data_IF_561537348242
#
_entry.id   IF_561537348242
#
_cell.length_a   1.000
_cell.length_b   1.000
_cell.length_c   1.000
_cell.angle_alpha   90.00
_cell.angle_beta   90.00
_cell.angle_gamma   90.00
#
_symmetry.space_group_name_H-M   'P 1'
#
loop_
_entity.id
_entity.type
_entity.pdbx_description
1 polymer ?
#
# COMPACT_ATOMS: atom_id res chain seq x y z
N UNK A 1 26.87 -67.88 37.05
CA UNK A 1 28.28 -67.21 36.27
C UNK A 1 27.81 -65.89 35.45
N UNK A 2 28.03 -64.86 36.12
CA UNK A 2 27.58 -63.70 35.11
C UNK A 2 28.12 -63.47 34.24
N UNK A 3 28.17 -63.00 33.15
CA UNK A 3 29.30 -62.59 31.82
C UNK A 3 29.42 -61.23 32.11
N UNK A 4 30.92 -60.88 32.17
CA UNK A 4 31.03 -59.64 32.42
C UNK A 4 32.13 -59.14 31.31
N UNK A 5 31.16 -58.43 30.09
CA UNK A 5 31.26 -58.00 29.32
C UNK A 5 32.10 -57.08 28.72
N UNK A 6 33.66 -57.11 28.40
CA UNK A 6 34.63 -56.61 28.68
C UNK A 6 34.26 -55.17 27.77
N UNK A 7 34.24 -53.90 28.59
CA UNK A 7 33.93 -52.36 28.27
C UNK A 7 32.98 -51.39 28.31
N UNK A 8 32.01 -52.74 29.28
CA UNK A 8 31.20 -51.61 30.24
C UNK A 8 31.14 -51.12 31.02
N UNK A 9 31.08 -49.98 31.64
CA UNK A 9 31.00 -49.74 33.12
C UNK A 9 29.96 -50.13 34.19
N UNK A 10 30.47 -51.12 34.90
CA UNK A 10 29.83 -51.58 35.81
C UNK A 10 28.09 -50.47 36.42
N UNK A 11 27.20 -51.21 36.25
CA UNK A 11 26.04 -50.27 36.98
C UNK A 11 26.14 -50.14 38.42
N UNK A 12 26.88 -50.49 39.00
CA UNK A 12 27.65 -50.17 40.77
C UNK A 12 28.51 -49.17 40.57
N UNK A 13 29.36 -48.70 39.56
CA UNK A 13 30.07 -47.25 39.39
C UNK A 13 29.31 -46.09 39.77
N UNK A 14 30.21 -45.51 40.36
CA UNK A 14 29.53 -43.94 40.42
C UNK A 14 29.02 -42.89 39.97
N UNK A 15 30.29 -43.03 38.40
CA UNK A 15 30.04 -42.37 37.11
C UNK A 15 28.78 -42.93 36.61
N UNK A 16 28.32 -43.68 37.07
CA UNK A 16 26.81 -44.41 36.04
C UNK A 16 25.97 -43.47 36.74
N UNK A 17 25.01 -43.44 36.58
CA UNK A 17 23.43 -42.02 36.38
C UNK A 17 22.74 -43.63 37.26
N UNK A 18 22.69 -43.76 38.72
CA UNK A 18 21.83 -45.08 39.35
C UNK A 18 20.99 -44.85 39.03
N UNK A 19 19.84 -46.05 38.51
CA UNK A 19 18.77 -45.49 38.58
C UNK A 19 17.99 -45.38 40.06
N UNK A 20 17.25 -44.55 39.97
CA UNK A 20 16.31 -43.90 41.24
C UNK A 20 16.93 -43.02 41.91
N UNK A 21 18.26 -42.03 41.17
CA UNK A 21 18.50 -40.63 42.10
C UNK A 21 17.28 -39.66 41.12
N UNK A 22 17.56 -38.50 42.16
CA UNK A 22 16.22 -37.66 42.16
C UNK A 22 16.88 -36.91 40.74
N UNK A 23 16.22 -35.88 40.08
CA UNK A 23 16.67 -35.36 39.05
C UNK A 23 17.52 -34.12 39.32
N UNK A 24 18.43 -33.32 38.77
CA UNK A 24 19.05 -32.80 39.37
C UNK A 24 18.57 -31.17 39.25
N UNK A 25 18.31 -30.55 40.52
CA UNK A 25 17.13 -29.46 40.53
C UNK A 25 17.48 -28.05 39.63
N UNK A 26 18.09 -27.79 39.07
CA UNK A 26 18.39 -27.21 37.76
C UNK A 26 17.12 -27.80 36.64
N UNK A 27 17.34 -29.01 36.65
CA UNK A 27 16.55 -29.61 35.28
C UNK A 27 15.04 -29.57 35.58
N UNK A 28 14.40 -29.08 36.86
CA UNK A 28 12.98 -28.36 36.89
C UNK A 28 12.92 -27.19 36.81
N UNK A 29 14.25 -26.36 36.58
CA UNK A 29 13.61 -24.97 35.65
C UNK A 29 14.00 -25.23 34.16
N UNK A 30 14.76 -25.38 34.38
CA UNK A 30 15.24 -25.35 32.68
C UNK A 30 13.72 -26.64 31.51
N UNK A 31 12.85 -27.18 32.40
CA UNK A 31 11.99 -27.72 31.99
C UNK A 31 11.15 -26.57 31.92
N UNK A 32 10.85 -26.14 32.98
CA UNK A 32 9.76 -25.11 33.03
C UNK A 32 10.04 -24.12 31.71
N UNK A 33 11.33 -23.32 31.86
CA UNK A 33 11.25 -22.48 30.88
C UNK A 33 11.10 -22.92 29.46
N UNK A 34 11.15 -24.60 29.02
CA UNK A 34 11.00 -25.14 27.40
C UNK A 34 9.61 -25.42 27.51
N UNK A 35 9.11 -25.30 29.10
CA UNK A 35 7.48 -26.03 28.62
C UNK A 35 6.96 -24.79 28.48
N UNK A 36 7.36 -23.64 29.38
CA UNK A 36 6.41 -22.07 28.74
C UNK A 36 7.26 -21.70 27.77
N UNK A 37 8.22 -21.56 26.73
CA UNK A 37 8.42 -21.37 25.80
C UNK A 37 7.42 -22.02 24.69
N UNK A 38 7.16 -23.41 24.94
CA UNK A 38 6.15 -24.49 24.02
C UNK A 38 5.33 -23.61 23.93
N UNK A 39 4.46 -23.21 25.32
CA UNK A 39 3.00 -22.57 25.43
C UNK A 39 3.00 -21.50 24.86
N UNK A 40 4.21 -20.61 24.88
CA UNK A 40 4.08 -18.97 24.18
C UNK A 40 3.74 -19.41 22.80
N UNK A 41 4.60 -20.24 21.86
CA UNK A 41 4.76 -20.36 20.88
C UNK A 41 3.37 -20.89 20.37
N UNK A 42 2.64 -21.80 20.69
CA UNK A 42 1.36 -22.43 20.71
C UNK A 42 0.10 -21.54 20.75
N UNK A 43 0.40 -20.43 22.05
CA UNK A 43 -0.56 -19.52 22.02
C UNK A 43 -0.40 -18.72 20.90
N UNK A 44 0.68 -17.83 20.61
CA UNK A 44 1.14 -17.10 19.11
C UNK A 44 0.60 -17.23 18.09
N UNK A 45 0.66 -19.52 17.54
CA UNK A 45 0.11 -19.93 16.27
C UNK A 45 -1.11 -19.89 16.69
N UNK A 46 -2.11 -19.83 17.86
CA UNK A 46 -3.54 -19.99 17.20
C UNK A 46 -3.85 -18.66 17.69
N UNK A 47 -3.23 -17.70 17.88
CA UNK A 47 -3.91 -16.16 17.70
C UNK A 47 -3.35 -15.86 16.19
N UNK A 48 -2.33 -16.18 15.66
CA UNK A 48 -1.81 -15.78 14.14
C UNK A 48 -3.21 -16.68 13.55
N UNK A 49 -3.54 -17.77 13.65
CA UNK A 49 -4.64 -18.45 12.67
C UNK A 49 -6.04 -18.09 13.04
N UNK A 50 -5.91 -17.40 14.60
CA UNK A 50 -7.68 -17.21 15.01
C UNK A 50 -7.35 -15.23 13.75
N UNK A 51 -6.57 -14.63 13.69
CA UNK A 51 -6.54 -13.17 13.08
C UNK A 51 -6.84 -13.86 11.26
N UNK A 52 -6.68 -14.68 11.06
CA UNK A 52 -6.78 -14.94 9.58
C UNK A 52 -7.84 -15.22 8.99
N UNK A 53 -8.93 -16.06 10.05
CA UNK A 53 -10.50 -16.76 9.86
C UNK A 53 -11.15 -15.83 9.12
N UNK A 54 -10.94 -14.45 9.53
CA UNK A 54 -12.08 -13.47 9.36
C UNK A 54 -11.81 -13.24 7.27
N UNK A 55 -10.63 -13.15 7.38
CA UNK A 55 -10.00 -13.02 6.01
C UNK A 55 -10.47 -14.63 5.02
N UNK A 56 -10.51 -15.42 5.70
CA UNK A 56 -10.50 -16.96 4.78
C UNK A 56 -12.16 -16.89 4.25
N UNK A 57 -12.85 -16.76 5.53
CA UNK A 57 -13.99 -16.50 5.13
C UNK A 57 -14.77 -15.65 4.30
N UNK A 58 -14.37 -14.34 4.20
CA UNK A 58 -14.26 -13.45 3.89
C UNK A 58 -14.10 -13.82 1.71
N UNK A 59 -12.93 -14.59 1.97
CA UNK A 59 -12.42 -15.50 0.86
C UNK A 59 -13.67 -15.90 -0.08
N UNK A 60 -13.80 -17.40 1.03
CA UNK A 60 -14.97 -18.00 0.76
C UNK A 60 -16.28 -17.41 0.11
N UNK A 61 -16.42 -16.32 0.72
CA UNK A 61 -18.34 -15.96 0.78
C UNK A 61 -17.88 -15.23 -0.68
N UNK A 62 -17.03 -14.02 -0.98
CA UNK A 62 -16.77 -13.80 -2.35
C UNK A 62 -16.47 -14.86 -3.43
N UNK A 63 -15.98 -15.72 -3.10
CA UNK A 63 -15.36 -16.88 -4.34
C UNK A 63 -16.68 -17.36 -4.60
N UNK A 64 -17.60 -17.61 -3.49
CA UNK A 64 -18.82 -18.37 -3.64
C UNK A 64 -19.97 -17.41 -4.70
N UNK A 65 -20.00 -16.31 -4.55
CA UNK A 65 -20.58 -15.32 -5.19
C UNK A 65 -19.96 -15.09 -6.80
N UNK A 66 -18.55 -15.21 -6.73
CA UNK A 66 -17.69 -15.02 -8.23
C UNK A 66 -18.42 -16.48 -8.76
N UNK A 67 -18.30 -17.28 -8.57
CA UNK A 67 -18.82 -18.86 -8.89
C UNK A 67 -20.44 -19.16 -9.32
N UNK A 68 -21.04 -18.23 -8.58
CA UNK A 68 -22.75 -18.09 -8.74
C UNK A 68 -22.82 -17.22 -10.36
N UNK A 69 -21.72 -16.78 -10.51
CA UNK A 69 -21.75 -15.60 -11.00
C UNK A 69 -22.92 -14.36 -11.49
N UNK A 70 -22.70 -13.91 -10.12
CA UNK A 70 -23.61 -12.74 -9.53
C UNK A 70 -22.02 -11.54 -9.80
N UNK A 71 -20.85 -11.89 -9.70
CA UNK A 71 -20.13 -10.78 -10.15
C UNK A 71 -18.88 -10.96 -10.90
N UNK A 72 -18.51 -10.58 -11.98
CA UNK A 72 -17.13 -10.92 -12.75
C UNK A 72 -15.83 -9.97 -11.95
N UNK A 73 -15.26 -10.77 -11.55
CA UNK A 73 -13.85 -10.73 -11.07
C UNK A 73 -12.87 -11.65 -10.44
N UNK A 74 -12.19 -11.89 -9.80
CA UNK A 74 -11.27 -12.72 -9.43
C UNK A 74 -10.80 -12.52 -8.11
N UNK A 75 -10.56 -13.38 -6.70
CA UNK A 75 -9.75 -13.17 -5.51
C UNK A 75 -8.73 -13.83 -5.72
N UNK A 76 -7.47 -13.43 -4.76
CA UNK A 76 -6.31 -13.99 -4.36
C UNK A 76 -6.22 -13.13 -3.08
N UNK A 77 -5.45 -14.66 -2.47
CA UNK A 77 -4.91 -14.19 -1.02
C UNK A 77 -3.52 -14.05 -0.93
N UNK A 78 -2.71 -13.38 -0.64
CA UNK A 78 -1.42 -12.94 -0.74
C UNK A 78 -0.80 -13.01 0.67
N UNK A 79 0.37 -12.95 1.00
CA UNK A 79 1.19 -13.01 2.76
C UNK A 79 0.80 -11.74 3.05
N UNK A 80 0.50 -10.36 2.28
CA UNK A 80 0.31 -8.89 2.66
C UNK A 80 -1.21 -8.97 2.92
N UNK A 81 -2.49 -9.36 2.60
CA UNK A 81 -3.69 -9.09 2.43
C UNK A 81 -4.16 -10.05 1.59
N UNK A 82 -5.68 -9.80 1.15
CA UNK A 82 -6.54 -10.16 0.38
C UNK A 82 -6.83 -9.25 -1.02
N UNK A 83 -7.02 -9.70 -2.17
CA UNK A 83 -7.10 -8.94 -3.52
C UNK A 83 -8.37 -9.38 -3.91
N UNK A 84 -9.18 -8.55 -4.44
CA UNK A 84 -10.79 -8.60 -4.94
C UNK A 84 -10.32 -7.48 -6.65
N UNK A 85 -10.34 -8.78 -7.64
CA UNK A 85 -9.83 -7.84 -8.38
C UNK A 85 -11.32 -7.67 -9.67
N UNK A 86 -12.42 -6.78 -9.65
CA UNK A 86 -13.27 -6.33 -10.01
C UNK A 86 -12.44 -6.64 -11.89
N UNK A 87 -12.69 -6.93 -12.79
CA UNK A 87 -12.35 -6.45 -14.00
C UNK A 87 -13.63 -6.55 -15.25
N UNK A 88 -13.23 -5.01 -15.66
CA UNK A 88 -14.20 -4.80 -17.14
C UNK A 88 -14.76 -5.64 -18.01
N UNK A 89 -15.56 -6.53 -18.36
CA UNK A 89 -16.08 -7.56 -18.99
C UNK A 89 -17.06 -7.40 -20.27
N UNK A 90 -16.54 -7.21 -21.24
CA UNK A 90 -17.44 -6.98 -22.42
C UNK A 90 -18.57 -6.18 -23.17
N UNK A 91 -19.55 -6.20 -21.68
CA UNK A 91 -20.71 -5.38 -21.83
C UNK A 91 -21.00 -4.42 -20.78
N UNK A 92 -20.17 -5.28 -19.37
CA UNK A 92 -20.36 -3.81 -18.51
C UNK A 92 -18.88 -2.95 -18.41
N UNK A 93 -19.50 -2.33 -18.46
CA UNK A 93 -18.31 -0.83 -18.20
C UNK A 93 -18.86 -0.63 -16.84
N UNK A 94 -17.86 -0.43 -15.67
CA UNK A 94 -17.69 0.36 -14.55
C UNK A 94 -17.34 1.42 -14.20
N UNK A 95 -17.13 2.33 -15.55
CA UNK A 95 -16.82 3.87 -15.70
C UNK A 95 -17.12 4.04 -17.12
N UNK A 96 -17.47 5.45 -17.55
CA UNK A 96 -17.89 5.92 -18.38
C UNK A 96 -16.41 6.09 -18.74
N UNK A 97 -16.53 6.35 -20.44
CA UNK A 97 -15.03 6.57 -21.18
C UNK A 97 -14.78 8.06 -21.02
N UNK A 98 -13.38 8.07 -20.61
CA UNK A 98 -12.68 9.59 -19.95
C UNK A 98 -13.51 9.43 -18.79
N UNK A 99 -14.54 9.10 -17.84
CA UNK A 99 -14.76 9.35 -16.61
C UNK A 99 -14.92 8.94 -15.17
N UNK A 100 -15.02 9.24 -14.27
CA UNK A 100 -14.67 8.89 -13.20
C UNK A 100 -16.01 8.52 -12.36
N UNK A 101 -17.32 8.72 -12.86
CA UNK A 101 -18.39 8.59 -12.35
C UNK A 101 -18.77 6.98 -12.39
N UNK A 102 -19.18 6.14 -11.39
CA UNK A 102 -19.52 5.16 -11.32
C UNK A 102 -20.71 4.45 -12.16
N UNK A 103 -20.62 3.34 -12.95
CA UNK A 103 -21.92 3.24 -13.76
C UNK A 103 -23.08 2.72 -12.56
N UNK A 104 -24.37 2.49 -13.10
CA UNK A 104 -25.08 1.46 -12.07
C UNK A 104 -24.91 -0.04 -12.10
N UNK A 105 -24.10 -0.30 -13.43
CA UNK A 105 -23.78 -1.56 -13.34
C UNK A 105 -22.63 -2.01 -11.95
N UNK A 106 -21.76 -1.03 -11.64
CA UNK A 106 -20.53 -0.78 -10.63
C UNK A 106 -21.54 -0.86 -9.45
N UNK A 107 -22.03 0.07 -9.21
CA UNK A 107 -23.40 0.26 -8.28
C UNK A 107 -23.48 -1.24 -7.94
N UNK A 108 -24.20 -1.66 -8.92
CA UNK A 108 -24.93 -2.78 -8.32
C UNK A 108 -24.08 -4.27 -8.17
N UNK A 109 -22.90 -3.88 -8.22
CA UNK A 109 -21.39 -4.97 -7.98
C UNK A 109 -21.20 -4.36 -6.87
N UNK A 110 -20.96 -2.96 -6.29
CA UNK A 110 -20.41 -2.60 -5.12
C UNK A 110 -21.36 -3.03 -3.66
N UNK A 111 -23.10 -2.73 -4.48
CA UNK A 111 -23.86 -3.46 -3.01
C UNK A 111 -23.66 -4.84 -2.59
N UNK A 112 -23.05 -5.84 -3.73
CA UNK A 112 -22.90 -6.76 -3.00
C UNK A 112 -21.86 -7.20 -2.47
N UNK A 113 -20.85 -6.36 -2.73
CA UNK A 113 -19.80 -6.38 -1.86
C UNK A 113 -19.48 -6.01 -0.68
N UNK A 114 -19.93 -4.88 -0.74
CA UNK A 114 -20.26 -3.52 0.32
C UNK A 114 -20.40 -4.26 2.09
N UNK A 115 -21.47 -5.20 1.95
CA UNK A 115 -21.52 -5.80 3.66
C UNK A 115 -20.67 -6.69 3.66
N UNK A 116 -19.62 -7.09 2.92
CA UNK A 116 -18.84 -8.48 2.86
C UNK A 116 -17.52 -7.29 3.52
N UNK A 117 -16.97 -5.93 2.70
CA UNK A 117 -16.23 -5.41 2.61
C UNK A 117 -16.08 -4.40 4.45
N UNK A 118 -17.25 -4.37 4.65
CA UNK A 118 -18.06 -3.15 5.75
C UNK A 118 -17.28 -4.35 7.09
N UNK A 119 -17.50 -5.39 7.15
CA UNK A 119 -17.43 -6.31 8.02
C UNK A 119 -15.41 -6.44 8.47
N UNK A 120 -15.01 -6.24 7.35
CA UNK A 120 -13.63 -6.31 7.25
C UNK A 120 -13.12 -4.76 7.31
N UNK A 121 -13.27 -4.14 7.34
CA UNK A 121 -13.24 -2.48 7.63
C UNK A 121 -13.03 -2.52 8.74
N UNK A 122 -13.74 -2.97 9.47
CA UNK A 122 -13.56 -2.74 11.35
C UNK A 122 -12.34 -3.08 11.69
N UNK A 123 -11.46 -4.19 10.78
CA UNK A 123 -10.39 -4.56 11.61
C UNK A 123 -9.01 -4.64 10.59
N UNK A 124 -9.51 -4.29 9.20
CA UNK A 124 -8.41 -3.92 8.01
C UNK A 124 -8.58 -2.52 7.43
N UNK A 125 -7.80 -2.21 7.12
CA UNK A 125 -7.60 -1.22 6.27
C UNK A 125 -7.64 -1.79 4.54
N UNK A 126 -8.55 -1.18 4.00
CA UNK A 126 -9.09 -1.46 2.42
C UNK A 126 -8.35 -0.28 1.38
N UNK A 127 -7.37 -0.16 0.70
CA UNK A 127 -7.13 0.10 -0.26
C UNK A 127 -7.70 0.07 -1.56
N UNK A 128 -8.61 0.43 -2.41
CA UNK A 128 -9.02 0.65 -3.03
C UNK A 128 -7.71 0.98 -4.68
N UNK A 129 -7.41 0.37 -5.46
CA UNK A 129 -6.50 0.54 -6.67
C UNK A 129 -7.50 0.36 -8.15
N UNK A 130 -6.91 1.92 -8.70
CA UNK A 130 -7.80 2.00 -10.06
C UNK A 130 -6.11 1.80 -10.84
N UNK A 131 -6.90 0.71 -12.24
CA UNK A 131 -6.05 0.40 -13.13
C UNK A 131 -6.90 1.05 -14.35
N UNK A 132 -6.19 1.78 -15.31
CA UNK A 132 -6.34 1.92 -16.80
C UNK A 132 -5.73 1.12 -17.86
N UNK A 133 -6.13 1.26 -19.06
CA UNK A 133 -5.98 0.79 -20.01
C UNK A 133 -4.72 1.43 -20.66
N UNK A 134 -3.58 1.22 -21.55
CA UNK A 134 -2.27 2.31 -22.74
C UNK A 134 -2.92 2.63 -23.48
N UNK A 135 -4.55 3.27 -23.64
CA UNK A 135 -4.66 4.40 -24.65
C UNK A 135 -4.35 5.72 -23.89
N UNK A 136 -3.64 6.23 -24.40
CA UNK A 136 -3.62 7.80 -23.70
C UNK A 136 -4.80 8.31 -23.93
N UNK A 137 -5.20 9.18 -22.74
CA UNK A 137 -6.19 10.02 -22.12
C UNK A 137 -5.80 11.43 -22.62
N UNK A 138 -6.49 12.23 -23.02
CA UNK A 138 -6.61 14.03 -22.34
C UNK A 138 -7.62 14.50 -22.47
N UNK A 139 -8.87 14.81 -21.33
CA UNK A 139 -9.50 14.81 -21.62
C UNK A 139 -9.21 16.81 -20.52
N UNK A 140 -10.85 17.56 -21.06
CA UNK A 140 -10.76 18.49 -20.01
C UNK A 140 -10.71 18.68 -18.18
N UNK A 141 -10.93 17.23 -18.08
CA UNK A 141 -10.67 17.11 -16.67
C UNK A 141 -9.98 16.28 -16.40
N UNK A 142 -9.30 15.21 -16.63
CA UNK A 142 -8.11 14.29 -16.35
C UNK A 142 -7.40 14.45 -17.92
N UNK A 143 -6.19 14.75 -17.69
CA UNK A 143 -4.79 15.50 -18.19
C UNK A 143 -3.92 13.95 -18.75
N UNK A 144 -4.34 12.83 -17.95
CA UNK A 144 -3.67 11.58 -18.14
C UNK A 144 -4.10 10.09 -17.61
N UNK A 145 -3.55 9.20 -17.63
CA UNK A 145 -4.35 7.53 -17.36
C UNK A 145 -4.01 7.95 -15.92
N UNK A 146 -3.15 8.33 -15.33
CA UNK A 146 -2.45 8.79 -13.85
C UNK A 146 -4.07 9.42 -13.49
N UNK A 147 -4.28 10.17 -13.62
CA UNK A 147 -5.25 11.21 -12.86
C UNK A 147 -6.68 10.24 -12.98
N UNK A 148 -6.67 9.69 -14.35
CA UNK A 148 -8.21 9.27 -14.00
C UNK A 148 -7.93 7.97 -13.11
N UNK A 149 -7.50 6.97 -13.29
CA UNK A 149 -7.10 5.69 -12.64
C UNK A 149 -7.39 6.34 -10.88
N UNK A 150 -6.52 7.60 -10.42
CA UNK A 150 -6.91 8.03 -8.92
C UNK A 150 -7.97 8.51 -9.15
N UNK A 151 -8.65 9.11 -9.94
CA UNK A 151 -10.29 9.55 -9.93
C UNK A 151 -11.31 8.36 -9.67
N UNK A 152 -11.13 7.73 -10.29
CA UNK A 152 -11.94 6.29 -10.65
C UNK A 152 -12.02 5.55 -9.10
N UNK A 153 -11.05 5.34 -8.45
CA UNK A 153 -10.32 4.92 -7.32
C UNK A 153 -11.16 5.75 -6.10
N UNK A 154 -10.81 7.01 -6.37
CA UNK A 154 -11.49 7.78 -5.52
C UNK A 154 -12.99 7.75 -5.21
N UNK A 155 -13.99 7.71 -6.56
CA UNK A 155 -15.02 7.41 -6.79
C UNK A 155 -15.87 6.55 -6.07
N UNK A 156 -14.73 4.99 -6.41
CA UNK A 156 -15.26 4.00 -5.21
C UNK A 156 -15.21 4.00 -3.72
N UNK A 157 -14.32 4.85 -3.47
CA UNK A 157 -13.67 4.89 -1.77
C UNK A 157 -15.35 6.22 -1.47
N UNK A 158 -15.48 7.20 -2.41
CA UNK A 158 -16.56 8.21 -1.98
C UNK A 158 -17.80 6.78 -1.35
N UNK A 159 -18.13 6.30 -2.85
CA UNK A 159 -19.57 5.04 -2.75
C UNK A 159 -19.14 4.49 -1.43
N UNK A 160 -18.02 3.99 -0.90
CA UNK A 160 -17.67 3.20 0.18
C UNK A 160 -18.09 3.93 1.72
N UNK A 161 -18.18 5.08 1.52
CA UNK A 161 -18.06 6.39 2.94
C UNK A 161 -19.82 6.46 2.97
N UNK A 162 -20.37 6.54 1.69
CA UNK A 162 -21.80 6.74 1.47
C UNK A 162 -22.55 5.70 1.89
N UNK A 163 -21.86 4.33 2.00
CA UNK A 163 -22.35 3.14 2.81
C UNK A 163 -21.93 3.09 4.57
N UNK A 164 -21.45 4.24 4.48
CA UNK A 164 -21.07 4.02 6.48
C UNK A 164 -19.92 2.81 6.71
N UNK A 165 -18.56 3.16 5.59
CA UNK A 165 -17.44 2.66 6.02
C UNK A 165 -16.72 3.59 6.87
N UNK A 166 -15.85 3.37 7.72
CA UNK A 166 -14.80 4.11 8.57
C UNK A 166 -13.81 5.32 7.58
N UNK A 167 -14.13 6.03 7.38
CA UNK A 167 -13.12 6.76 6.85
C UNK A 167 -11.61 6.39 6.74
N UNK A 168 -10.84 6.10 8.12
CA UNK A 168 -9.72 5.86 8.65
C UNK A 168 -9.45 4.75 7.93
N UNK A 169 -10.30 3.79 7.84
CA UNK A 169 -9.36 2.67 7.07
C UNK A 169 -9.60 2.12 5.60
N UNK A 170 -9.74 3.78 4.44
CA UNK A 170 -9.87 3.84 3.31
C UNK A 170 -8.77 4.62 2.70
N UNK A 171 -7.86 4.09 1.92
CA UNK A 171 -7.28 4.36 0.87
C UNK A 171 -7.22 4.41 -0.66
N UNK A 172 -7.49 5.23 -1.27
CA UNK A 172 -7.50 5.28 -3.09
C UNK A 172 -6.14 5.51 -3.75
N UNK A 173 -5.51 4.85 -4.42
CA UNK A 173 -4.59 4.54 -5.20
C UNK A 173 -5.07 4.50 -6.58
N UNK A 174 -4.07 5.45 -7.30
CA UNK A 174 -4.22 5.33 -9.18
C UNK A 174 -2.54 4.75 -9.36
N UNK A 175 -3.15 3.83 -10.61
CA UNK A 175 -1.99 3.20 -10.98
C UNK A 175 -1.81 3.55 -12.25
N UNK A 176 -2.39 4.46 -13.05
CA UNK A 176 -2.59 4.53 -13.84
C UNK A 176 -2.69 2.94 -15.33
N UNK A 177 -1.57 3.55 -16.36
CA UNK A 177 -1.53 1.65 -17.57
C UNK A 177 -0.30 1.04 -16.96
N UNK A 178 0.52 1.38 -15.94
CA UNK A 178 2.15 0.82 -15.76
C UNK A 178 2.03 -0.36 -14.68
N UNK A 179 0.77 -1.08 -14.48
CA UNK A 179 0.51 -2.43 -13.95
C UNK A 179 -0.43 -3.22 -14.64
N UNK A 180 -0.34 -3.71 -16.30
CA UNK A 180 -1.06 -4.38 -16.80
C UNK A 180 -0.69 -5.61 -16.31
N UNK A 181 -1.66 -6.81 -16.26
CA UNK A 181 -1.92 -7.74 -15.63
C UNK A 181 -1.82 -8.64 -16.95
N UNK A 182 -2.15 -8.31 -18.01
CA UNK A 182 -1.81 -8.67 -19.62
C UNK A 182 -1.72 -7.53 -20.63
N UNK A 183 -0.95 -7.98 -21.70
CA UNK A 183 -0.47 -7.21 -22.36
C UNK A 183 -1.47 -6.18 -23.03
N UNK A 184 -1.24 -4.88 -23.59
CA UNK A 184 -2.08 -4.26 -24.06
C UNK A 184 -2.32 -4.15 -25.17
N UNK A 185 -1.98 -5.47 -25.85
CA UNK A 185 -1.98 -5.92 -27.89
C UNK A 185 -3.50 -5.60 -28.11
N UNK A 186 -4.35 -5.98 -27.84
CA UNK A 186 -6.00 -6.33 -28.03
C UNK A 186 -6.79 -5.93 -27.17
N UNK A 187 -8.09 -5.23 -27.76
CA UNK A 187 -9.25 -4.88 -27.23
C UNK A 187 -9.60 -5.72 -25.69
N UNK A 188 -9.23 -7.12 -26.02
CA UNK A 188 -9.81 -7.99 -24.63
C UNK A 188 -9.18 -7.59 -23.85
N UNK A 189 -7.42 -7.91 -24.02
CA UNK A 189 -6.74 -7.50 -22.77
C UNK A 189 -6.94 -6.15 -22.44
N UNK A 190 -7.13 -5.28 -23.32
CA UNK A 190 -7.52 -3.64 -22.40
C UNK A 190 -8.42 -3.32 -21.71
N UNK A 191 -9.64 -4.10 -22.33
CA UNK A 191 -10.83 -4.98 -21.13
C UNK A 191 -10.40 -4.91 -19.63
N UNK A 192 -9.22 -6.34 -19.82
CA UNK A 192 -9.18 -6.90 -18.26
C UNK A 192 -7.71 -5.88 -17.88
N UNK A 193 -7.15 -5.26 -18.39
CA UNK A 193 -6.43 -4.17 -17.21
C UNK A 193 -7.18 -2.80 -16.86
N UNK A 194 -8.61 -2.30 -17.02
CA UNK A 194 -9.45 -1.64 -17.04
C UNK A 194 -10.05 -2.68 -15.42
N UNK A 195 -9.30 -2.52 -14.74
CA UNK A 195 -10.02 -2.85 -13.17
C UNK A 195 -9.94 -2.01 -11.85
N UNK A 196 -10.39 -2.33 -11.13
CA UNK A 196 -10.08 -2.11 -9.73
C UNK A 196 -10.03 -3.33 -9.05
N UNK A 197 -8.97 -2.83 -8.09
CA UNK A 197 -8.63 -3.90 -6.94
C UNK A 197 -9.18 -3.11 -5.57
N UNK A 198 -9.82 -4.23 -4.91
CA UNK A 198 -9.59 -3.85 -3.42
C UNK A 198 -8.86 -4.66 -3.17
N UNK A 199 -7.65 -3.89 -2.26
CA UNK A 199 -7.08 -4.42 -1.46
C UNK A 199 -6.93 -4.40 0.17
N UNK A 200 -7.33 -5.49 1.21
CA UNK A 200 -7.58 -5.85 2.56
C UNK A 200 -6.17 -5.82 2.58
N UNK A 201 -5.49 -4.99 3.69
CA UNK A 201 -4.07 -5.24 4.50
C UNK A 201 -4.65 -6.04 5.23
N UNK A 202 -3.72 -7.46 5.69
CA UNK A 202 -3.20 -7.82 6.73
C UNK A 202 -2.99 -7.17 7.69
N UNK A 203 -3.49 -6.56 8.77
CA UNK A 203 -3.22 -5.74 9.58
C UNK A 203 -2.81 -6.29 11.09
N UNK A 204 -1.28 -6.52 11.13
CA UNK A 204 -1.28 -7.38 11.88
C UNK A 204 -1.46 -6.85 13.61
N UNK A 205 -1.38 -5.21 13.65
CA UNK A 205 -1.49 -4.40 14.51
C UNK A 205 -3.12 -3.38 14.82
N UNK A 206 -3.28 -3.64 15.68
CA UNK A 206 -4.14 -2.63 16.51
C UNK A 206 -3.82 -1.59 16.14
N UNK A 207 -3.84 -0.34 15.45
CA UNK A 207 -3.67 1.35 15.53
C UNK A 207 -2.91 1.77 16.19
N UNK A 208 -1.86 2.19 16.60
CA UNK A 208 -1.12 2.93 17.59
C UNK A 208 -1.88 4.13 18.13
N UNK A 209 -2.35 4.50 19.04
CA UNK A 209 -3.02 5.44 19.61
C UNK A 209 -2.31 6.32 18.52
N UNK A 210 -3.16 7.16 18.31
CA UNK A 210 -2.92 8.54 17.27
C UNK A 210 -2.82 9.29 18.67
N UNK A 211 -0.77 9.54 19.07
CA UNK A 211 -0.19 10.67 19.98
C UNK A 211 -0.15 11.82 19.01
N UNK A 212 -1.06 12.68 19.17
CA UNK A 212 -1.19 13.81 18.78
C UNK A 212 0.03 14.64 18.85
N UNK A 213 0.90 15.45 18.58
CA UNK A 213 2.29 16.14 18.58
C UNK A 213 1.84 16.45 19.93
N UNK A 214 3.17 16.22 20.92
CA UNK A 214 3.27 16.15 22.21
C UNK A 214 2.91 17.32 22.75
N UNK A 215 1.76 17.52 23.36
CA UNK A 215 1.08 18.53 24.02
C UNK A 215 1.98 19.28 25.17
N UNK A 216 3.75 19.10 24.47
CA UNK A 216 4.39 19.89 25.60
C UNK A 216 5.52 19.90 25.03
N UNK A 217 5.39 21.31 24.23
CA UNK A 217 6.83 22.40 23.69
C UNK A 217 5.76 23.40 24.33
N UNK A 218 5.01 23.68 24.62
CA UNK A 218 4.55 25.56 24.52
C UNK A 218 5.23 26.00 25.86
N UNK A 219 6.34 25.90 26.83
CA UNK A 219 6.63 26.75 27.71
C UNK A 219 8.22 26.32 27.29
N UNK A 220 8.84 26.16 26.47
CA UNK A 220 10.62 27.24 26.15
C UNK A 220 10.61 28.27 25.36
N UNK A 221 10.78 29.04 26.55
CA UNK A 221 11.46 30.69 26.23
C UNK A 221 12.20 30.87 25.37
N UNK A 222 12.37 31.46 24.05
CA UNK A 222 13.46 31.45 23.46
C UNK A 222 14.63 32.35 24.13
N UNK A 223 15.91 31.92 23.92
CA UNK A 223 16.96 32.49 24.34
C UNK A 223 17.44 34.04 24.69
N UNK A 224 17.31 34.98 24.94
CA UNK A 224 17.79 36.01 24.87
C UNK A 224 19.07 36.77 23.57
N UNK A 225 18.74 37.47 22.70
CA UNK A 225 19.61 38.08 21.46
C UNK A 225 20.83 38.54 22.67
N UNK A 226 22.14 38.12 21.90
CA UNK A 226 22.97 38.50 22.64
C UNK A 226 23.52 40.03 22.40
N UNK A 227 24.06 40.59 23.39
CA UNK A 227 24.26 42.39 23.38
C UNK A 227 25.34 42.79 22.38
N UNK A 228 25.10 43.96 21.49
CA UNK A 228 25.94 44.65 20.77
C UNK A 228 27.66 44.75 21.34
N UNK A 229 28.44 44.47 20.41
CA UNK A 229 29.66 44.74 20.27
C UNK A 229 29.80 45.89 19.72
N UNK A 230 29.76 47.11 19.93
CA UNK A 230 30.44 48.72 19.68
C UNK A 230 30.58 48.51 18.57
N UNK A 231 30.30 49.36 17.24
CA UNK A 231 31.11 50.15 16.21
C UNK A 231 32.13 51.16 16.90
N UNK A 232 33.46 51.01 16.64
CA UNK A 232 34.29 52.79 15.93
C UNK A 232 35.58 52.18 15.56
N UNK A 233 36.25 52.94 14.48
CA UNK A 233 35.93 53.02 12.69
C UNK A 233 37.61 53.09 12.00
N UNK A 234 37.27 52.37 10.81
CA UNK A 234 38.50 53.44 10.19
C UNK A 234 37.78 53.13 8.90
N UNK A 235 38.18 54.51 8.30
CA UNK A 235 37.68 55.44 7.07
C UNK A 235 38.89 55.50 6.18
N UNK A 236 39.21 56.08 4.80
CA UNK A 236 38.75 55.36 3.20
C UNK A 236 39.37 55.43 2.42
N UNK A 237 39.95 54.41 1.47
CA UNK A 237 40.50 54.79 0.51
C UNK A 237 39.95 53.02 -0.54
N UNK A 238 39.51 52.94 -1.59
CA UNK A 238 38.99 53.96 -3.00
C UNK A 238 38.73 52.79 -4.22
N UNK A 239 38.44 53.18 -4.98
CA UNK A 239 38.03 52.63 -6.09
C UNK A 239 36.53 52.13 -6.82
N UNK A 240 36.16 52.45 -7.95
CA UNK A 240 34.65 53.08 -8.08
C UNK A 240 34.12 52.20 -8.96
N UNK A 241 32.52 53.17 -9.05
CA UNK A 241 31.37 52.51 -9.39
C UNK A 241 31.47 52.52 -11.00
N UNK A 242 30.81 51.66 -12.22
CA UNK A 242 30.53 52.13 -13.05
C UNK A 242 29.05 51.42 -13.28
N UNK A 243 28.17 52.58 -13.83
CA UNK A 243 26.57 52.20 -13.84
C UNK A 243 26.51 51.38 -15.26
N UNK A 244 25.44 50.53 -15.73
CA UNK A 244 24.74 50.68 -16.83
C UNK A 244 23.29 49.77 -16.53
N UNK A 245 22.06 50.35 -17.05
CA UNK A 245 21.39 50.30 -16.56
C UNK A 245 20.13 49.07 -17.82
N UNK A 246 18.91 48.55 -17.54
CA UNK A 246 18.27 48.07 -18.72
C UNK A 246 17.84 48.48 -19.96
N UNK A 247 17.78 47.69 -21.18
CA UNK A 247 17.15 47.89 -22.00
C UNK A 247 16.21 47.01 -22.91
N UNK A 248 15.41 46.96 -23.30
CA UNK A 248 14.45 45.62 -23.86
C UNK A 248 14.80 45.32 -25.07
N UNK A 249 14.04 44.22 -25.43
CA UNK A 249 14.04 43.84 -27.40
C UNK A 249 13.16 44.37 -27.89
N UNK A 250 12.89 44.89 -29.01
CA UNK A 250 11.84 44.71 -30.01
C UNK A 250 11.80 43.51 -31.34
N UNK A 251 10.73 43.54 -31.74
CA UNK A 251 10.27 42.54 -32.70
C UNK A 251 10.41 42.89 -34.37
N UNK A 252 10.75 42.34 -35.63
CA UNK A 252 10.15 42.42 -36.55
C UNK A 252 11.00 43.22 -37.67
N UNK A 253 11.40 41.62 -38.49
CA UNK A 253 10.79 42.18 -40.19
C UNK A 253 11.50 40.49 -41.36
N UNK A 254 10.42 40.43 -42.17
CA UNK A 254 10.59 39.55 -43.11
C UNK A 254 11.73 40.16 -44.19
N UNK A 255 12.48 39.09 -45.09
CA UNK A 255 12.05 39.66 -46.38
C UNK A 255 11.61 38.40 -47.50
N UNK A 256 11.47 39.41 -48.49
CA UNK A 256 10.18 39.19 -49.71
C UNK A 256 10.65 37.93 -50.92
N UNK A 257 10.02 37.53 -51.29
CA UNK A 257 9.44 36.42 -52.33
C UNK A 257 10.21 36.78 -54.17
N UNK A 258 10.78 36.34 -54.46
CA UNK A 258 10.88 36.51 -56.26
C UNK A 258 10.62 34.89 -57.04
N UNK A 259 9.69 34.67 -57.95
CA UNK A 259 9.70 34.03 -58.64
C UNK A 259 10.28 33.91 -60.09
N UNK A 260 9.77 33.19 -60.73
CA UNK A 260 10.41 31.50 -61.14
C UNK A 260 10.81 31.80 -62.75
N UNK A 261 11.64 30.38 -63.09
CA UNK A 261 11.72 30.24 -64.27
C UNK A 261 11.98 28.79 -64.86
N UNK A 262 11.63 28.08 -65.71
CA UNK A 262 11.66 27.09 -66.65
C UNK A 262 12.80 25.98 -66.91
N UNK A 263 12.38 25.09 -67.15
CA UNK A 263 13.40 23.29 -67.68
C UNK A 263 14.50 22.89 -66.91
N UNK A 264 14.53 21.18 -67.19
CA UNK A 264 14.09 20.52 -68.25
C UNK A 264 14.85 19.29 -67.69
N UNK A 265 14.57 18.24 -68.46
CA UNK A 265 14.85 16.59 -68.39
C UNK A 265 14.73 16.36 -67.14
#
# INVERSE_FOLDING_TARGET
MALKVRGMIPEDDSRVAQIGHPAPPWMVNYADLMTELVCFFVILYALSAALNKDMQKAQADVQEMIKEGKMAGQVAMDKEGMRITLEEQSQIAFFESGKADLTDQMQVQMAKLAPVLRKLSERHDIIVEGHTDNVPIATRQYASNWELSSARATSVVKYLLGSNFNPKHLAAVGYGENHPIVPNDSELNRKKNRRVVFFIKNNPYPEAPVTGPPAAAANAVPPPPAPDATMEPASPEGVPVQDQAFETAPAGEQPAEAAPEEEGL
#
